data_IF_089238160986
#
_entry.id   IF_089238160986
#
_cell.length_a   1.000
_cell.length_b   1.000
_cell.length_c   1.000
_cell.angle_alpha   90.00
_cell.angle_beta   90.00
_cell.angle_gamma   90.00
#
_symmetry.space_group_name_H-M   'P 1'
#
loop_
_entity.id
_entity.type
_entity.pdbx_description
1 polymer ?
#
# COMPACT_ATOMS: atom_id res chain seq x y z
N UNK A 1 0.64 -26.07 7.15
CA UNK A 1 0.43 -25.07 7.21
C UNK A 1 -1.04 -24.52 6.46
N UNK A 2 -1.37 -23.83 6.89
CA UNK A 2 -2.88 -23.49 6.61
C UNK A 2 -3.05 -22.41 5.50
N UNK A 3 -3.08 -22.21 4.53
CA UNK A 3 -3.36 -21.51 3.19
C UNK A 3 -4.62 -20.99 3.99
N UNK A 4 -4.34 -19.65 3.64
CA UNK A 4 -5.53 -18.81 4.11
C UNK A 4 -5.73 -18.06 2.94
N UNK A 5 -6.54 -18.41 2.12
CA UNK A 5 -7.55 -18.30 0.98
C UNK A 5 -7.94 -17.15 0.28
N UNK A 6 -8.66 -16.49 1.48
CA UNK A 6 -9.17 -14.94 1.57
C UNK A 6 -8.73 -14.12 2.97
N UNK A 7 -8.47 -12.81 2.65
CA UNK A 7 -8.47 -11.88 3.86
C UNK A 7 -8.94 -10.89 3.69
N UNK A 8 -10.33 -10.23 5.07
CA UNK A 8 -10.76 -9.31 5.06
C UNK A 8 -9.78 -7.86 6.06
N UNK A 9 -9.37 -6.78 5.12
CA UNK A 9 -8.50 -6.09 5.77
C UNK A 9 -9.65 -5.21 6.89
N UNK A 10 -9.62 -5.16 7.68
CA UNK A 10 -9.85 -3.70 8.61
C UNK A 10 -9.94 -2.67 7.83
N UNK A 11 -11.00 -1.22 7.90
CA UNK A 11 -10.35 -0.27 7.43
C UNK A 11 -10.90 0.78 8.64
N UNK A 12 -10.92 1.74 8.17
CA UNK A 12 -11.74 2.81 8.93
C UNK A 12 -11.29 4.50 8.26
N UNK A 13 -12.44 4.97 7.99
CA UNK A 13 -11.67 6.41 7.74
C UNK A 13 -11.50 7.97 8.50
N UNK A 14 -10.60 8.44 8.51
CA UNK A 14 -10.42 9.69 8.98
C UNK A 14 -10.87 11.16 7.89
N UNK A 15 -11.90 11.40 8.49
CA UNK A 15 -12.65 12.41 8.02
C UNK A 15 -11.75 14.11 8.60
N UNK A 16 -11.59 14.87 7.65
CA UNK A 16 -10.66 16.27 8.10
C UNK A 16 -11.39 17.34 6.78
N UNK A 17 -12.57 17.73 7.13
CA UNK A 17 -13.21 18.59 6.43
C UNK A 17 -11.79 20.10 6.25
N UNK A 18 -11.38 20.19 7.41
CA UNK A 18 -10.28 21.49 7.29
C UNK A 18 -9.13 21.24 6.09
N UNK A 19 -8.93 19.90 5.29
CA UNK A 19 -8.00 19.49 4.12
C UNK A 19 -8.36 20.43 2.79
N UNK A 20 -7.75 20.87 1.93
CA UNK A 20 -7.87 21.19 0.89
C UNK A 20 -7.75 19.78 -0.03
N UNK A 21 -6.70 19.11 -0.06
CA UNK A 21 -6.48 17.90 -0.67
C UNK A 21 -7.00 16.75 -0.50
N UNK A 22 -6.97 16.34 0.79
CA UNK A 22 -7.46 15.22 1.19
C UNK A 22 -8.61 15.07 2.16
N UNK A 23 -9.71 15.62 2.08
CA UNK A 23 -10.54 15.45 3.45
C UNK A 23 -10.63 14.27 3.74
N UNK A 24 -11.16 13.16 3.15
CA UNK A 24 -11.36 11.91 3.72
C UNK A 24 -10.07 11.06 3.36
N UNK A 25 -9.50 10.38 4.75
CA UNK A 25 -8.29 9.18 4.33
C UNK A 25 -8.98 7.52 4.59
N UNK A 26 -8.95 7.05 3.86
CA UNK A 26 -9.32 5.52 4.50
C UNK A 26 -7.37 4.93 4.85
N UNK A 27 -8.06 4.43 6.45
CA UNK A 27 -6.41 3.99 6.56
C UNK A 27 -6.81 2.01 6.57
N UNK A 28 -6.32 1.43 6.19
CA UNK A 28 -6.23 -0.46 6.23
C UNK A 28 -5.14 -0.71 7.45
N UNK A 29 -5.56 -1.80 7.82
CA UNK A 29 -5.27 -2.32 9.03
C UNK A 29 -4.63 -3.76 9.01
N UNK A 30 -3.78 -4.04 8.26
CA UNK A 30 -3.11 -5.37 7.88
C UNK A 30 -2.79 -5.89 9.05
N UNK A 31 -2.79 -5.65 10.18
CA UNK A 31 -2.28 -6.43 11.52
C UNK A 31 -3.07 -6.81 12.37
N UNK A 32 -4.34 -6.45 12.09
CA UNK A 32 -5.52 -7.25 12.84
C UNK A 32 -5.56 -8.73 12.67
N UNK A 33 -5.72 -9.63 13.76
CA UNK A 33 -5.72 -11.06 13.51
C UNK A 33 -7.56 -11.53 14.10
N UNK A 34 -7.96 -12.39 13.09
CA UNK A 34 -9.18 -12.66 13.29
C UNK A 34 -9.37 -14.53 13.94
N UNK A 35 -8.02 -15.17 12.69
CA UNK A 35 -7.91 -16.58 12.66
C UNK A 35 -6.65 -16.84 13.18
N UNK A 36 -6.20 -15.87 14.17
CA UNK A 36 -4.53 -16.24 14.57
C UNK A 36 -3.06 -15.82 13.62
N UNK A 37 -3.58 -15.47 12.80
CA UNK A 37 -2.70 -14.51 11.73
C UNK A 37 -2.74 -13.59 11.24
N UNK A 38 -2.23 -12.32 10.83
CA UNK A 38 -2.46 -11.15 10.30
C UNK A 38 -1.48 -11.07 8.95
N UNK A 39 -2.30 -10.59 8.02
CA UNK A 39 -2.14 -10.05 6.78
C UNK A 39 -0.28 -9.72 6.45
N UNK A 40 0.21 -9.15 7.57
CA UNK A 40 1.31 -8.63 7.52
C UNK A 40 2.37 -9.78 7.94
N UNK A 41 1.84 -10.79 9.24
CA UNK A 41 2.60 -11.84 9.20
C UNK A 41 2.99 -13.18 8.25
N UNK A 42 2.19 -12.75 7.28
CA UNK A 42 2.16 -14.24 5.83
C UNK A 42 2.82 -13.09 5.16
N UNK A 43 2.49 -11.93 4.66
CA UNK A 43 2.93 -11.04 3.49
C UNK A 43 4.61 -11.23 3.76
N UNK A 44 5.66 -11.45 2.74
CA UNK A 44 7.19 -11.63 2.74
C UNK A 44 7.17 -10.02 2.69
N UNK A 45 7.87 -9.30 2.91
CA UNK A 45 8.08 -7.89 3.26
C UNK A 45 8.93 -7.28 1.68
N UNK A 46 10.28 -8.62 1.82
CA UNK A 46 10.70 -8.07 0.03
C UNK A 46 12.02 -7.62 0.96
N UNK A 47 12.39 -6.65 1.67
CA UNK A 47 13.46 -5.96 2.15
C UNK A 47 13.16 -4.44 2.10
N UNK A 48 14.40 -3.48 2.18
CA UNK A 48 14.52 -2.55 2.06
C UNK A 48 15.28 -2.54 0.19
N UNK A 49 14.86 -1.77 -0.23
CA UNK A 49 15.72 -1.24 -1.71
C UNK A 49 16.41 -0.07 -1.79
N UNK A 50 15.48 0.93 -0.94
CA UNK A 50 15.86 2.29 -0.83
C UNK A 50 17.07 2.05 0.19
N UNK A 51 18.04 3.83 -0.63
CA UNK A 51 19.39 4.08 -0.42
C UNK A 51 18.97 4.56 1.52
N UNK A 52 19.96 4.58 2.13
CA UNK A 52 20.38 4.96 3.48
C UNK A 52 19.91 6.74 2.79
N UNK A 53 19.00 6.85 3.83
CA UNK A 53 18.73 8.98 3.81
C UNK A 53 19.86 9.75 3.64
N UNK A 54 20.69 8.80 4.40
CA UNK A 54 21.93 9.81 4.86
C UNK A 54 22.88 10.20 3.54
N UNK A 55 22.96 8.80 2.94
CA UNK A 55 23.32 8.84 2.06
C UNK A 55 22.33 9.46 0.25
N UNK A 56 21.11 9.13 0.52
CA UNK A 56 20.55 10.17 -0.16
C UNK A 56 20.65 11.73 -0.07
N UNK A 57 20.53 12.18 1.10
CA UNK A 57 20.31 13.55 1.34
C UNK A 57 22.12 13.81 0.96
N UNK A 58 23.57 13.05 1.17
CA UNK A 58 24.81 13.72 0.89
C UNK A 58 24.69 13.70 -0.86
N UNK A 59 24.53 12.60 -1.19
CA UNK A 59 24.25 13.06 -2.93
C UNK A 59 23.34 14.06 -3.81
N UNK A 60 22.44 14.61 -3.17
CA UNK A 60 21.25 15.54 -3.13
C UNK A 60 22.18 16.87 -3.21
N UNK A 61 22.96 17.12 -2.51
CA UNK A 61 23.66 18.29 -1.97
C UNK A 61 25.18 18.53 -2.59
N UNK A 62 25.40 17.51 -3.50
CA UNK A 62 26.65 17.30 -3.97
C UNK A 62 26.52 18.56 -5.48
N UNK A 63 25.37 18.61 -5.81
CA UNK A 63 25.30 18.72 -7.36
C UNK A 63 24.50 20.28 -7.71
N UNK A 64 24.80 21.03 -8.40
CA UNK A 64 24.47 22.40 -8.43
C UNK A 64 23.37 22.92 -8.81
N UNK A 65 22.33 21.45 -8.95
CA UNK A 65 21.16 21.86 -9.60
C UNK A 65 20.37 20.41 -9.15
N UNK A 66 19.11 19.89 -8.65
CA UNK A 66 18.45 19.07 -7.95
C UNK A 66 17.20 19.23 -8.39
N UNK A 67 16.39 17.85 -8.88
CA UNK A 67 15.04 17.84 -9.47
C UNK A 67 14.39 16.64 -7.98
N UNK A 68 13.21 17.12 -7.87
CA UNK A 68 12.24 16.61 -6.67
C UNK A 68 11.28 16.64 -7.44
N UNK A 69 10.01 15.40 -7.50
CA UNK A 69 8.84 15.19 -7.86
C UNK A 69 8.15 14.01 -6.81
N UNK A 70 6.48 14.55 -6.35
CA UNK A 70 6.09 13.71 -5.88
C UNK A 70 5.08 12.57 -6.78
N UNK A 71 5.52 11.18 -6.22
CA UNK A 71 4.16 10.40 -7.06
C UNK A 71 2.69 10.47 -6.71
N UNK A 72 1.81 10.73 -7.06
CA UNK A 72 0.44 11.08 -5.97
C UNK A 72 0.01 9.76 -6.29
N UNK A 73 -0.25 9.28 -5.30
CA UNK A 73 -1.11 7.84 -5.12
C UNK A 73 -0.21 6.97 -5.67
N UNK A 74 1.50 6.67 -5.00
CA UNK A 74 1.57 5.67 -6.16
C UNK A 74 1.81 4.33 -6.20
N UNK A 75 0.91 3.83 -4.74
CA UNK A 75 0.24 2.21 -4.30
C UNK A 75 -0.26 2.26 -5.41
N UNK A 76 -1.33 3.06 -5.90
CA UNK A 76 -3.05 2.69 -6.25
C UNK A 76 -2.32 2.53 -7.80
N UNK A 77 -1.00 2.90 -8.58
CA UNK A 77 -0.96 2.77 -9.65
C UNK A 77 -0.39 1.49 -9.60
N UNK A 78 -0.11 0.40 -8.95
CA UNK A 78 0.55 -0.51 -8.71
C UNK A 78 -0.42 -1.95 -8.90
N UNK A 79 -1.02 -2.49 -9.82
CA UNK A 79 -1.88 -3.95 -9.56
C UNK A 79 -1.66 -4.56 -8.69
N UNK A 80 -1.88 -5.16 -8.29
CA UNK A 80 -2.04 -7.02 -7.54
C UNK A 80 -2.16 -7.96 -8.67
N UNK A 81 -1.48 -9.06 -8.33
CA UNK A 81 -1.83 -10.05 -9.16
C UNK A 81 -3.38 -10.80 -8.92
N UNK A 82 -3.88 -11.25 -9.94
CA UNK A 82 -5.14 -11.30 -9.92
C UNK A 82 -5.29 -12.16 -8.41
N UNK A 83 -4.80 -13.16 -8.39
CA UNK A 83 -4.66 -14.90 -7.46
C UNK A 83 -4.19 -14.28 -6.16
N UNK A 84 -3.90 -13.44 -6.19
CA UNK A 84 -3.44 -12.42 -4.51
C UNK A 84 -4.65 -11.04 -4.19
N UNK A 85 -5.12 -11.13 -4.74
CA UNK A 85 -6.30 -9.70 -4.56
C UNK A 85 -7.01 -10.60 -3.28
N UNK A 86 -7.58 -11.83 -3.26
CA UNK A 86 -8.49 -12.40 -1.95
C UNK A 86 -7.65 -12.19 -1.00
N UNK A 87 -6.76 -11.79 -0.74
CA UNK A 87 -5.80 -11.49 0.40
C UNK A 87 -5.97 -9.90 0.53
N UNK A 88 -6.44 -9.23 -0.01
CA UNK A 88 -6.96 -7.64 0.21
C UNK A 88 -8.38 -7.30 -0.04
N UNK A 89 -9.12 -8.21 0.79
CA UNK A 89 -10.87 -7.88 0.85
C UNK A 89 -11.05 -6.80 2.01
N UNK A 90 -12.08 -6.32 1.13
CA UNK A 90 -12.90 -5.30 1.92
C UNK A 90 -14.24 -5.77 2.34
N UNK A 91 -14.80 -5.40 3.73
CA UNK A 91 -16.56 -5.46 3.07
C UNK A 91 -16.99 -3.64 3.50
N UNK A 92 -18.02 -3.14 2.56
CA UNK A 92 -18.78 -2.07 2.34
C UNK A 92 -19.94 -2.05 2.82
N UNK A 93 -20.88 -1.05 3.58
CA UNK A 93 -21.63 -1.06 3.18
C UNK A 93 -22.36 0.68 3.42
N UNK A 94 -23.60 0.56 2.89
CA UNK A 94 -23.35 2.28 2.40
C UNK A 94 -24.45 2.72 3.48
N UNK A 95 -25.36 2.43 4.34
CA UNK A 95 -25.76 2.42 5.48
C UNK A 95 -26.29 1.57 6.26
N UNK A 96 -26.69 1.97 8.04
CA UNK A 96 -26.48 0.77 8.78
C UNK A 96 -27.72 -0.10 8.32
N UNK A 97 -28.99 -0.15 7.45
CA UNK A 97 -29.69 -1.05 7.25
C UNK A 97 -29.30 -2.00 5.96
N UNK A 98 -28.04 -1.57 4.92
CA UNK A 98 -27.61 -2.16 3.58
C UNK A 98 -26.97 -3.36 4.13
N UNK A 99 -27.24 -4.48 2.65
CA UNK A 99 -26.27 -5.46 3.06
C UNK A 99 -25.59 -5.13 3.27
N UNK A 100 -24.28 -6.06 3.39
CA UNK A 100 -22.91 -6.03 3.52
C UNK A 100 -22.82 -6.32 2.15
N UNK A 101 -21.51 -5.46 1.39
CA UNK A 101 -21.00 -6.14 0.46
C UNK A 101 -19.92 -6.26 0.73
N UNK A 102 -18.33 -7.15 -0.02
CA UNK A 102 -17.74 -7.79 0.26
C UNK A 102 -17.18 -6.69 -1.27
N UNK A 103 -15.62 -6.09 -1.33
CA UNK A 103 -14.54 -5.99 -2.70
C UNK A 103 -13.16 -6.31 -2.10
N UNK A 104 -12.97 -6.30 -3.38
CA UNK A 104 -11.51 -6.89 -3.43
C UNK A 104 -10.08 -5.65 -4.10
N UNK A 105 -9.22 -5.22 -3.20
CA UNK A 105 -8.61 -4.19 -3.91
C UNK A 105 -7.90 -4.67 -4.49
N UNK A 106 -7.85 -3.99 -5.95
CA UNK A 106 -7.17 -4.63 -7.18
C UNK A 106 -6.17 -3.54 -6.99
N UNK A 107 -5.28 -2.86 -6.52
CA UNK A 107 -3.48 -2.59 -6.50
C UNK A 107 -2.97 -2.44 -4.98
N UNK A 108 -2.26 -2.24 -4.76
CA UNK A 108 -1.22 -2.08 -3.69
C UNK A 108 -1.60 -1.66 -2.60
N UNK A 109 -2.20 -2.08 -1.67
CA UNK A 109 -2.69 -1.52 -0.59
C UNK A 109 -1.80 -0.98 0.57
N UNK A 110 -1.79 0.08 0.59
CA UNK A 110 -0.86 0.62 1.54
C UNK A 110 -1.20 0.24 3.31
N UNK A 111 0.00 0.52 3.77
CA UNK A 111 -0.18 -0.25 5.43
C UNK A 111 -0.09 -1.94 5.21
N UNK A 112 0.46 -2.40 4.03
CA UNK A 112 0.95 -3.59 3.74
C UNK A 112 2.36 -4.53 4.04
N UNK A 113 2.84 -5.30 4.78
CA UNK A 113 4.14 -5.66 5.08
C UNK A 113 4.99 -5.06 2.98
N UNK A 114 4.16 -5.89 2.24
CA UNK A 114 5.05 -5.90 1.18
C UNK A 114 4.80 -4.52 0.38
N UNK A 115 4.20 -3.48 0.66
CA UNK A 115 3.64 -2.34 -0.11
C UNK A 115 5.02 -1.52 -0.36
N UNK A 116 5.73 -0.96 0.55
CA UNK A 116 6.74 -0.23 0.10
C UNK A 116 8.14 -0.80 -0.68
N UNK A 117 8.35 -2.33 -0.74
CA UNK A 117 9.08 -3.08 -1.65
C UNK A 117 8.44 -2.89 -3.15
N UNK A 118 7.35 -3.16 -2.94
CA UNK A 118 6.48 -3.46 -4.73
C UNK A 118 6.95 -2.14 -5.06
N UNK A 119 6.65 -1.18 -4.44
CA UNK A 119 6.27 0.24 -4.64
C UNK A 119 8.14 0.62 -5.39
N UNK A 120 8.75 0.38 -4.58
CA UNK A 120 10.18 0.77 -4.73
C UNK A 120 10.74 -0.30 -6.04
N UNK A 121 10.23 -1.20 -6.32
CA UNK A 121 10.93 -2.39 -7.18
C UNK A 121 10.45 -1.55 -8.72
N UNK A 122 8.72 -1.73 -8.73
CA UNK A 122 8.66 -0.94 -10.18
C UNK A 122 9.17 0.10 -10.39
N UNK A 123 9.10 1.04 -9.81
CA UNK A 123 10.03 2.51 -10.18
C UNK A 123 11.58 2.09 -10.39
N UNK A 124 12.05 1.10 -9.62
CA UNK A 124 13.06 0.95 -10.48
C UNK A 124 13.37 0.26 -11.85
N UNK A 125 12.62 -1.01 -11.53
CA UNK A 125 12.42 -1.50 -13.30
C UNK A 125 11.93 -0.59 -13.83
N UNK A 126 10.64 0.31 -14.06
CA UNK A 126 10.48 0.91 -15.18
C UNK A 126 11.62 2.70 -15.71
N UNK A 127 12.52 2.80 -14.33
CA UNK A 127 13.50 3.58 -15.02
C UNK A 127 14.28 3.09 -15.68
N UNK A 128 15.03 1.54 -14.88
CA UNK A 128 15.99 1.20 -15.63
C UNK A 128 15.75 0.61 -17.51
N UNK A 129 14.30 0.70 -17.11
CA UNK A 129 13.83 0.21 -19.09
C UNK A 129 13.72 1.11 -19.87
N UNK A 130 13.63 2.44 -19.49
CA UNK A 130 13.63 3.46 -20.27
C UNK A 130 15.08 3.86 -20.44
N UNK A 131 16.25 3.03 -20.09
CA UNK A 131 17.43 3.16 -20.77
C UNK A 131 18.22 2.09 -21.69
#
# INVERSE_FOLDING_TARGET
MRIIQSYYIPHHCIYKPEKTTTALRVIFDPTTTTTGQSLNSILLNGGSIQDDLSSLVSRFRTRKYAFSADIQKMYRQIFVEPSQRDLQRIVWKETNNSPIKSYELNTVTYGTASAPFLAMRVLKVLADAEH
#
